data_IF_917201461776
#
_entry.id   IF_917201461776
#
_cell.length_a   1.000
_cell.length_b   1.000
_cell.length_c   1.000
_cell.angle_alpha   90.00
_cell.angle_beta   90.00
_cell.angle_gamma   90.00
#
_symmetry.space_group_name_H-M   'P 1'
#
loop_
_entity.id
_entity.type
_entity.pdbx_description
1 polymer ?
#
# COMPACT_ATOMS: atom_id res chain seq x y z
N UNK A 1 -25.30 -2.12 -36.88
CA UNK A 1 -24.54 -1.95 -35.47
C UNK A 1 -22.93 -1.44 -35.93
N UNK A 2 -22.39 -0.24 -35.20
CA UNK A 2 -21.74 0.67 -35.65
C UNK A 2 -20.30 0.03 -35.39
N UNK A 3 -19.40 0.09 -35.93
CA UNK A 3 -17.64 -0.47 -36.00
C UNK A 3 -17.46 0.25 -34.85
N UNK A 4 -17.54 1.16 -34.21
CA UNK A 4 -16.68 2.03 -33.17
C UNK A 4 -17.31 1.07 -32.00
N UNK A 5 -19.06 0.31 -31.92
CA UNK A 5 -19.95 0.33 -30.87
C UNK A 5 -18.77 -1.39 -30.86
N UNK A 6 -18.34 -2.07 -31.91
CA UNK A 6 -17.97 -3.20 -32.09
C UNK A 6 -16.43 -3.10 -31.24
N UNK A 7 -15.80 -2.59 -31.74
CA UNK A 7 -14.35 -1.94 -31.02
C UNK A 7 -14.47 -2.05 -29.70
N UNK A 8 -15.29 -0.63 -29.18
CA UNK A 8 -15.36 -0.71 -27.70
C UNK A 8 -15.96 -1.80 -27.08
N UNK A 9 -17.12 -2.34 -27.28
CA UNK A 9 -17.16 -3.32 -26.17
C UNK A 9 -16.08 -4.72 -26.32
N UNK A 10 -15.31 -4.93 -27.47
CA UNK A 10 -14.82 -5.67 -27.41
C UNK A 10 -13.25 -5.14 -26.99
N UNK A 11 -12.74 -4.17 -26.51
CA UNK A 11 -11.43 -3.84 -25.88
C UNK A 11 -11.25 -4.48 -24.63
N UNK A 12 -10.12 -4.73 -24.78
CA UNK A 12 -9.28 -5.97 -23.30
C UNK A 12 -9.76 -4.65 -22.28
N UNK A 13 -10.71 -5.12 -21.42
CA UNK A 13 -10.28 -4.10 -20.26
C UNK A 13 -9.14 -4.24 -19.52
N UNK A 14 -8.59 -3.43 -19.02
CA UNK A 14 -7.05 -3.47 -18.48
C UNK A 14 -7.57 -3.93 -17.17
N UNK A 15 -6.28 -5.04 -16.69
CA UNK A 15 -6.43 -5.95 -15.56
C UNK A 15 -6.31 -5.06 -14.32
N UNK A 16 -6.83 -4.13 -13.70
CA UNK A 16 -6.93 -3.32 -12.71
C UNK A 16 -6.71 -4.77 -10.99
N UNK A 17 -5.25 -4.42 -10.51
CA UNK A 17 -5.33 -5.02 -9.11
C UNK A 17 -6.79 -4.91 -8.39
N UNK A 18 -7.08 -6.48 -8.01
CA UNK A 18 -8.09 -6.53 -6.68
C UNK A 18 -7.73 -5.47 -5.83
N UNK A 19 -6.69 -5.30 -5.20
CA UNK A 19 -6.16 -4.18 -4.05
C UNK A 19 -6.48 -2.43 -4.66
N UNK A 20 -7.12 -2.15 -6.15
CA UNK A 20 -6.78 -0.80 -6.32
C UNK A 20 -8.59 -0.86 -6.43
N UNK A 21 -9.00 -1.70 -7.13
CA UNK A 21 -10.63 -1.91 -6.76
C UNK A 21 -11.18 -2.12 -5.55
N UNK A 22 -10.71 -2.30 -4.78
CA UNK A 22 -10.87 -2.30 -3.01
C UNK A 22 -10.41 -0.83 -2.21
N UNK A 23 -9.42 -0.47 -2.81
CA UNK A 23 -8.40 1.08 -2.09
C UNK A 23 -9.22 1.59 -1.15
N UNK A 24 -10.66 2.28 -1.53
CA UNK A 24 -11.39 2.92 -0.12
C UNK A 24 -11.49 2.18 0.64
N UNK A 25 -12.32 0.92 0.67
CA UNK A 25 -12.05 -0.33 1.77
C UNK A 25 -10.80 -0.51 2.52
N UNK A 26 -10.11 -0.82 1.22
CA UNK A 26 -8.83 -1.42 2.52
C UNK A 26 -8.19 0.01 3.46
N UNK A 27 -8.42 1.22 2.41
CA UNK A 27 -8.01 2.35 3.65
C UNK A 27 -9.14 2.49 5.08
N UNK A 28 -10.39 2.20 4.88
CA UNK A 28 -10.78 2.40 5.85
C UNK A 28 -10.85 1.40 6.92
N UNK A 29 -10.52 0.70 6.14
CA UNK A 29 -10.41 -0.93 7.34
C UNK A 29 -8.99 -0.36 8.12
N UNK A 30 -7.71 0.07 7.63
CA UNK A 30 -6.54 0.24 7.93
C UNK A 30 -6.94 1.24 9.15
N UNK A 31 -7.64 2.52 8.89
CA UNK A 31 -7.65 4.02 9.84
C UNK A 31 -8.47 2.65 11.02
N UNK A 32 -9.44 2.24 11.06
CA UNK A 32 -10.23 1.61 11.78
C UNK A 32 -9.60 0.56 12.89
N UNK A 33 -7.85 0.45 12.66
CA UNK A 33 -6.89 -0.20 13.25
C UNK A 33 -7.11 -1.97 13.03
N UNK A 34 -7.66 -2.35 11.98
CA UNK A 34 -8.04 -3.99 11.66
C UNK A 34 -6.27 -4.02 11.06
N UNK A 35 -5.91 -5.11 11.46
CA UNK A 35 -4.88 -5.95 11.15
C UNK A 35 -5.16 -6.25 9.69
N UNK A 36 -3.60 -6.52 9.13
CA UNK A 36 -3.64 -6.41 7.35
C UNK A 36 -4.58 -7.97 7.16
N UNK A 37 -4.47 -9.08 8.44
CA UNK A 37 -5.12 -10.35 8.29
C UNK A 37 -6.82 -9.91 8.06
N UNK A 38 -6.96 -9.45 8.60
CA UNK A 38 -8.55 -8.99 8.85
C UNK A 38 -8.95 -8.49 7.18
N UNK A 39 -8.15 -7.95 6.68
CA UNK A 39 -8.27 -7.08 5.74
C UNK A 39 -8.78 -7.90 4.66
N UNK A 40 -7.49 -8.77 4.64
CA UNK A 40 -7.33 -9.85 3.69
C UNK A 40 -8.87 -10.75 3.79
N UNK A 41 -9.28 -11.12 4.75
CA UNK A 41 -10.34 -11.88 5.39
C UNK A 41 -11.46 -11.31 4.65
N UNK A 42 -11.49 -10.06 4.93
CA UNK A 42 -12.47 -8.70 4.55
C UNK A 42 -12.86 -9.16 2.97
N UNK A 43 -11.59 -8.94 1.92
CA UNK A 43 -11.53 -9.08 0.63
C UNK A 43 -11.54 -10.25 0.28
N UNK A 44 -11.13 -11.88 1.07
CA UNK A 44 -11.65 -12.91 0.62
C UNK A 44 -13.57 -12.95 0.51
N UNK A 45 -14.11 -12.37 1.33
CA UNK A 45 -15.52 -12.55 1.13
C UNK A 45 -16.04 -11.90 0.78
N UNK A 46 -15.57 -10.52 0.08
CA UNK A 46 -16.17 -9.88 -1.58
C UNK A 46 -15.89 -10.25 -2.47
N UNK A 47 -14.49 -10.81 -2.83
CA UNK A 47 -13.86 -11.18 -4.34
C UNK A 47 -14.44 -12.33 -4.76
N UNK A 48 -14.90 -12.92 -5.65
CA UNK A 48 -15.14 -13.81 -6.08
C UNK A 48 -13.99 -14.69 -6.32
N UNK A 49 -12.77 -13.98 -6.71
CA UNK A 49 -11.77 -14.68 -6.97
C UNK A 49 -10.21 -14.56 -6.06
N UNK A 50 -10.15 -14.99 -5.34
CA UNK A 50 -8.82 -15.31 -4.23
C UNK A 50 -7.94 -15.58 -4.14
N UNK A 51 -7.32 -15.48 -5.50
CA UNK A 51 -5.90 -15.67 -6.01
C UNK A 51 -5.11 -14.11 -5.70
N UNK A 52 -3.40 -13.99 -5.03
CA UNK A 52 -3.51 -13.09 -4.80
C UNK A 52 -3.35 -12.18 -3.07
N UNK A 53 -4.45 -12.97 -3.01
CA UNK A 53 -5.35 -11.54 -1.54
C UNK A 53 -4.57 -12.33 -0.24
N UNK A 54 -2.71 -12.04 0.06
CA UNK A 54 -2.50 -12.52 0.66
C UNK A 54 -1.95 -11.35 1.85
N UNK A 55 -1.57 -11.34 3.25
CA UNK A 55 -1.36 -10.53 3.95
C UNK A 55 0.36 -9.60 3.48
N UNK A 56 0.97 -10.52 2.78
CA UNK A 56 2.53 -10.11 1.92
C UNK A 56 1.92 -9.71 1.07
N UNK A 57 1.28 -9.81 -0.27
CA UNK A 57 0.89 -8.94 -0.96
C UNK A 57 0.05 -7.49 -1.01
N UNK A 58 -0.48 -7.26 -0.08
CA UNK A 58 -1.02 -6.43 1.32
C UNK A 58 -0.17 -5.50 1.03
N UNK A 59 1.27 -6.32 2.40
CA UNK A 59 1.66 -5.17 2.45
C UNK A 59 2.96 -4.20 1.29
N UNK A 60 3.25 -5.75 0.23
CA UNK A 60 4.20 -5.11 -0.87
C UNK A 60 3.16 -3.85 -1.47
N UNK A 61 1.49 -3.67 -1.81
CA UNK A 61 0.91 -3.03 -2.21
C UNK A 61 1.02 -1.69 -1.87
N UNK A 62 1.47 -1.72 -0.14
CA UNK A 62 0.46 -0.80 1.00
C UNK A 62 2.17 -0.15 0.64
N UNK A 63 3.20 -0.89 0.68
CA UNK A 63 4.89 0.01 0.41
C UNK A 63 4.88 0.61 -1.28
N UNK A 64 4.31 0.33 -2.26
CA UNK A 64 4.50 0.54 -3.61
C UNK A 64 3.65 1.63 -3.43
N UNK A 65 2.30 2.09 -2.98
CA UNK A 65 1.78 3.15 -2.99
C UNK A 65 2.33 4.48 -2.31
N UNK A 66 2.79 4.02 -1.17
CA UNK A 66 4.07 4.64 -0.22
C UNK A 66 4.88 5.49 -1.08
N UNK A 67 5.91 4.55 -2.23
CA UNK A 67 6.58 5.25 -2.59
C UNK A 67 6.42 5.88 -3.87
N UNK A 68 4.55 5.86 -4.36
CA UNK A 68 4.73 6.79 -5.36
C UNK A 68 4.48 8.31 -4.62
N UNK A 69 4.00 8.03 -3.10
CA UNK A 69 3.94 9.17 -2.91
C UNK A 69 5.25 10.33 -2.56
N UNK A 70 6.17 9.38 -1.96
CA UNK A 70 7.55 10.21 -2.26
C UNK A 70 8.27 10.34 -3.86
N UNK A 71 8.28 9.91 -4.58
CA UNK A 71 8.70 9.84 -5.86
C UNK A 71 7.70 11.66 -6.40
N UNK A 72 6.95 12.07 -5.90
CA UNK A 72 6.16 13.03 -6.33
C UNK A 72 6.43 13.83 -5.43
N UNK A 73 6.76 13.99 -4.07
CA UNK A 73 7.17 14.91 -3.06
C UNK A 73 8.89 15.06 -3.47
N UNK A 74 9.77 14.55 -4.01
CA UNK A 74 10.85 14.79 -4.40
C UNK A 74 10.94 15.36 -5.39
N UNK A 75 10.27 15.96 -6.42
CA UNK A 75 10.25 16.74 -7.51
C UNK A 75 9.52 17.99 -7.17
N UNK A 76 9.00 18.11 -5.73
CA UNK A 76 8.27 19.55 -5.15
C UNK A 76 9.83 19.76 -4.47
N UNK A 77 10.82 19.29 -4.02
CA UNK A 77 11.62 20.12 -3.20
C UNK A 77 12.97 20.56 -3.50
N UNK A 78 13.34 20.94 -5.05
CA UNK A 78 14.65 21.02 -5.59
C UNK A 78 14.84 22.55 -6.13
N UNK A 79 13.45 23.71 -4.98
CA UNK A 79 13.49 24.67 -5.27
C UNK A 79 13.77 25.64 -3.47
N UNK A 80 13.69 24.77 -2.52
CA UNK A 80 13.70 26.18 -1.62
C UNK A 80 14.36 24.90 -0.19
N UNK A 81 15.23 24.57 -0.12
CA UNK A 81 15.67 24.03 1.46
C UNK A 81 17.49 24.03 1.23
N UNK A 82 17.84 25.55 1.12
CA UNK A 82 19.28 25.76 1.88
C UNK A 82 18.80 25.68 3.83
N UNK A 83 19.57 24.54 4.22
CA UNK A 83 20.06 24.71 6.00
C UNK A 83 19.12 24.33 7.11
N UNK A 84 19.18 22.78 6.87
CA UNK A 84 19.34 22.20 8.32
C UNK A 84 20.13 21.05 8.17
N UNK A 85 20.92 20.97 9.64
CA UNK A 85 22.27 20.18 9.95
C UNK A 85 21.62 18.64 10.19
N UNK A 86 21.66 17.59 9.58
CA UNK A 86 21.84 16.27 10.09
C UNK A 86 22.41 15.85 11.11
N UNK A 87 21.84 15.52 12.18
CA UNK A 87 22.01 15.04 13.32
C UNK A 87 22.23 13.86 13.19
N UNK A 88 23.16 12.84 13.11
CA UNK A 88 23.19 11.55 13.17
C UNK A 88 22.74 11.01 14.37
N UNK A 89 21.93 10.43 14.68
CA UNK A 89 22.09 9.95 16.12
C UNK A 89 21.89 8.36 15.54
N UNK A 90 22.96 7.33 15.86
CA UNK A 90 23.16 5.86 15.86
C UNK A 90 22.75 5.54 17.34
N UNK A 91 21.41 4.74 17.18
CA UNK A 91 20.87 4.30 18.25
C UNK A 91 21.01 2.79 17.65
N UNK A 92 22.07 2.82 19.13
CA UNK A 92 22.50 1.33 19.86
C UNK A 92 21.28 0.73 20.07
N UNK A 93 21.38 -1.07 19.77
CA UNK A 93 20.05 -1.86 20.12
C UNK A 93 19.66 -1.81 21.49
N UNK A 94 18.62 -2.33 21.90
CA UNK A 94 18.14 -1.40 23.33
C UNK A 94 18.24 -3.22 24.13
N UNK A 95 18.95 -3.82 25.05
CA UNK A 95 18.78 -5.21 25.35
C UNK A 95 17.67 -5.00 26.28
N UNK A 96 16.65 -5.90 26.10
CA UNK A 96 15.55 -5.90 26.99
C UNK A 96 15.93 -7.21 28.18
N UNK A 97 17.06 -7.96 27.89
CA UNK A 97 16.77 -9.06 28.90
C UNK A 97 17.55 -8.99 30.34
N UNK A 98 17.89 -7.87 29.96
CA UNK A 98 18.80 -7.19 31.11
C UNK A 98 18.00 -7.25 32.83
N UNK A 99 16.98 -7.08 32.86
CA UNK A 99 16.11 -6.75 34.22
C UNK A 99 15.09 -8.19 34.70
N UNK A 100 15.62 -9.43 33.84
CA UNK A 100 14.44 -10.55 34.17
C UNK A 100 15.81 -11.48 34.88
N UNK A 101 15.76 -11.54 36.24
CA UNK A 101 16.64 -11.61 37.25
C UNK A 101 15.37 -12.20 38.57
N UNK A 102 14.88 -13.38 38.52
CA UNK A 102 14.15 -14.06 39.92
C UNK A 102 15.09 -15.81 39.85
#
# INVERSE_FOLDING_TARGET
>A
MNIDDFIQNNKPRSKKSIFDEHFEDINKLLELNYSQKQVIEYLKTKCKNKTGLSEQNLSFYLRKSKNKITTKLKNIDKENSENIPNKNIEKKPIDIFANLKS
#
